data_IF_316034214384
#
_entry.id   IF_316034214384
#
_cell.length_a   1.000
_cell.length_b   1.000
_cell.length_c   1.000
_cell.angle_alpha   90.00
_cell.angle_beta   90.00
_cell.angle_gamma   90.00
#
_symmetry.space_group_name_H-M   'P 1'
#
loop_
_entity.id
_entity.type
_entity.pdbx_description
1 polymer ?
#
# COMPACT_ATOMS: atom_id res chain seq x y z
N UNK A 1 26.81 4.73 -4.84
CA UNK A 1 25.22 3.84 -4.68
C UNK A 1 24.14 4.35 -4.60
N UNK A 2 23.02 4.64 -4.94
CA UNK A 2 22.25 5.68 -4.56
C UNK A 2 21.30 4.71 -3.77
N UNK A 3 21.15 5.76 -2.26
CA UNK A 3 20.10 4.74 -1.36
C UNK A 3 18.66 4.96 -1.62
N UNK A 4 18.14 4.05 -1.94
CA UNK A 4 16.12 4.60 -1.96
C UNK A 4 16.15 5.05 -0.24
N UNK A 5 15.19 6.36 -1.18
CA UNK A 5 15.10 7.70 -0.24
C UNK A 5 14.07 6.73 0.78
N UNK A 6 13.95 6.41 1.78
CA UNK A 6 12.89 6.07 2.42
C UNK A 6 11.53 6.93 2.34
N UNK A 7 10.69 6.50 2.13
CA UNK A 7 9.13 6.67 1.64
C UNK A 7 8.39 8.03 2.35
N UNK A 8 7.68 8.73 1.81
CA UNK A 8 6.79 10.02 2.57
C UNK A 8 6.39 8.97 3.83
N UNK A 9 5.93 10.11 4.82
CA UNK A 9 5.70 9.97 5.83
C UNK A 9 4.42 8.59 5.90
N UNK A 10 4.50 7.96 6.91
CA UNK A 10 2.67 6.70 6.64
C UNK A 10 1.65 7.30 6.39
N UNK A 11 0.91 6.94 5.25
CA UNK A 11 -0.36 7.79 5.01
C UNK A 11 -0.90 6.68 5.56
N UNK A 12 -2.64 7.18 6.22
CA UNK A 12 -3.85 6.27 6.53
C UNK A 12 -4.84 6.24 5.43
N UNK A 13 -4.51 5.01 4.96
CA UNK A 13 -5.80 4.25 4.12
C UNK A 13 -6.35 3.39 4.69
N UNK A 14 -7.71 2.78 3.89
CA UNK A 14 -8.56 1.94 3.56
C UNK A 14 -8.09 0.74 2.57
N UNK A 15 -8.04 -0.13 2.97
CA UNK A 15 -7.53 -1.28 1.94
C UNK A 15 -9.01 -2.24 1.64
N UNK A 16 -8.82 -3.19 0.71
CA UNK A 16 -10.12 -3.82 0.53
C UNK A 16 -9.64 -5.36 0.27
N UNK A 17 -10.02 -5.86 1.85
CA UNK A 17 -9.43 -7.25 1.93
C UNK A 17 -10.98 -8.50 2.18
N UNK A 18 -10.91 -9.23 1.34
CA UNK A 18 -12.13 -10.35 1.73
C UNK A 18 -13.47 -8.94 1.83
N UNK A 19 -13.68 -8.61 0.66
CA UNK A 19 -14.98 -7.81 0.60
C UNK A 19 -15.26 -6.48 1.47
N UNK A 20 -14.13 -6.65 2.70
CA UNK A 20 -14.46 -4.94 3.48
C UNK A 20 -13.15 -4.37 3.77
N UNK A 21 -13.48 -3.10 3.88
CA UNK A 21 -12.97 -1.94 3.84
C UNK A 21 -11.72 -2.18 5.90
N UNK A 22 -10.46 -2.33 5.31
CA UNK A 22 -9.68 -2.14 6.58
C UNK A 22 -8.85 -1.02 7.05
N UNK A 23 -8.65 -0.67 8.20
CA UNK A 23 -7.23 0.68 7.54
C UNK A 23 -6.10 -0.23 7.98
N UNK A 24 -5.22 0.83 7.35
CA UNK A 24 -3.61 0.13 7.43
C UNK A 24 -2.71 1.59 7.03
N UNK A 25 -1.76 1.85 7.01
CA UNK A 25 -0.71 2.72 6.17
C UNK A 25 -0.39 2.21 5.30
N UNK A 26 -0.22 3.14 4.18
CA UNK A 26 0.06 3.00 2.95
C UNK A 26 1.88 3.39 3.42
N UNK A 27 2.54 3.21 2.84
CA UNK A 27 4.32 3.00 2.95
C UNK A 27 4.96 2.88 1.44
N UNK A 28 4.86 2.80 0.87
CA UNK A 28 5.06 3.44 -0.98
C UNK A 28 4.28 2.63 -1.84
N UNK A 29 4.75 3.04 -3.20
CA UNK A 29 3.92 2.52 -5.04
C UNK A 29 5.30 1.67 -5.42
N UNK A 30 4.91 0.87 -6.29
CA UNK A 30 5.46 0.03 -7.73
C UNK A 30 4.72 -0.13 -8.24
N UNK A 31 5.25 0.01 -9.57
CA UNK A 31 4.54 -0.49 -11.36
C UNK A 31 4.77 -2.55 -10.42
N UNK A 32 2.85 -3.20 -10.51
CA UNK A 32 2.95 -4.16 -10.60
C UNK A 32 3.11 -4.80 -11.26
N UNK A 33 3.33 -6.75 -11.56
CA UNK A 33 4.21 -7.48 -12.14
C UNK A 33 3.20 -7.54 -13.71
N UNK A 34 1.61 -7.13 -13.58
CA UNK A 34 0.64 -7.41 -14.19
C UNK A 34 -0.22 -6.12 -15.23
N UNK A 35 1.11 -5.04 -15.08
CA UNK A 35 0.82 -3.84 -15.59
C UNK A 35 0.04 -2.95 -14.66
N UNK A 36 -0.86 -3.50 -13.74
CA UNK A 36 -1.34 -2.63 -12.40
C UNK A 36 -0.56 -2.06 -11.41
N UNK A 37 -0.79 -0.68 -10.90
CA UNK A 37 0.03 -0.26 -9.92
C UNK A 37 -0.30 -0.52 -8.77
N UNK A 38 1.23 -1.42 -7.92
CA UNK A 38 0.31 -1.43 -6.39
C UNK A 38 1.25 -1.07 -5.60
N UNK A 39 0.43 -0.84 -4.00
CA UNK A 39 0.52 -0.27 -3.13
C UNK A 39 0.85 -0.88 -2.01
N UNK A 40 2.07 -0.48 -1.06
CA UNK A 40 2.90 -1.16 0.28
C UNK A 40 1.68 -0.86 1.00
N UNK A 41 0.97 -1.89 1.11
CA UNK A 41 0.67 -1.34 3.01
C UNK A 41 0.99 -2.45 4.32
N UNK A 42 0.88 -1.65 5.44
CA UNK A 42 1.47 -1.79 6.60
C UNK A 42 0.13 -1.90 7.30
N UNK A 43 -0.34 -3.45 7.92
CA UNK A 43 -1.94 -3.55 8.79
C UNK A 43 -1.30 -4.98 9.57
N UNK A 44 -1.75 -4.11 11.13
CA UNK A 44 -1.29 -5.11 12.11
C UNK A 44 0.23 -5.61 12.32
N UNK A 45 1.09 -4.97 11.75
CA UNK A 45 2.19 -5.48 11.18
C UNK A 45 2.95 -6.52 10.49
N UNK A 46 1.83 -6.69 9.81
CA UNK A 46 1.94 -7.46 8.59
C UNK A 46 1.83 -6.30 7.23
N UNK A 47 2.52 -7.20 6.08
CA UNK A 47 3.29 -6.35 4.77
C UNK A 47 2.50 -6.33 3.59
N UNK A 48 2.26 -6.23 2.75
CA UNK A 48 1.51 -6.59 1.64
C UNK A 48 1.24 -5.93 0.57
N UNK A 49 1.71 -6.24 -0.77
CA UNK A 49 1.02 -5.13 -1.94
C UNK A 49 0.05 -5.66 -2.37
N UNK A 50 -1.01 -4.50 -2.29
CA UNK A 50 -2.03 -4.16 -2.72
C UNK A 50 -2.38 -4.12 -4.05
N UNK A 51 -3.07 -3.92 -5.14
CA UNK A 51 -3.67 -2.93 -6.44
C UNK A 51 -4.34 -1.92 -5.93
N UNK A 52 -3.56 -0.81 -6.56
CA UNK A 52 -4.27 0.70 -6.24
C UNK A 52 -5.63 0.75 -5.97
N UNK A 53 -6.50 0.33 -6.91
CA UNK A 53 -7.71 0.05 -7.19
C UNK A 53 -8.80 -1.00 -5.42
N UNK A 54 -7.64 -1.03 -4.91
CA UNK A 54 -8.18 -1.78 -3.70
C UNK A 54 -8.00 -1.14 -2.45
N UNK A 55 -7.15 0.22 -3.00
CA UNK A 55 -6.74 1.30 -1.48
C UNK A 55 -7.51 2.64 -1.58
N UNK A 56 -7.40 3.40 -0.78
CA UNK A 56 -8.32 4.68 -0.65
C UNK A 56 -7.92 5.30 0.26
N UNK A 57 -8.42 6.50 0.48
CA UNK A 57 -7.93 7.68 1.39
C UNK A 57 -8.65 7.38 2.58
N UNK A 58 -8.37 7.32 3.92
CA UNK A 58 -9.18 6.89 4.91
C UNK A 58 -10.67 8.86 5.42
#
# INVERSE_FOLDING_TARGET
MPVATSPARPTAVQVRLGGRWIAGQELGRRAGAAGADEVLVSHHGHLVWVDERSVRES
#
